data_IF_725334651520
#
_entry.id   IF_725334651520
#
_cell.length_a   1.000
_cell.length_b   1.000
_cell.length_c   1.000
_cell.angle_alpha   90.00
_cell.angle_beta   90.00
_cell.angle_gamma   90.00
#
_symmetry.space_group_name_H-M   'P 1'
#
loop_
_entity.id
_entity.type
_entity.pdbx_description
1 polymer ?
#
# COMPACT_ATOMS: atom_id res chain seq x y z
N UNK A 1 -0.66 22.22 0.28
CA UNK A 1 -1.45 21.24 1.67
C UNK A 1 -1.57 19.76 0.50
N UNK A 2 -1.77 18.76 0.89
CA UNK A 2 -2.48 17.42 0.04
C UNK A 2 -3.80 17.90 0.53
N UNK A 3 -4.68 17.60 -0.36
CA UNK A 3 -6.00 17.32 -0.17
C UNK A 3 -6.23 16.20 -0.19
N UNK A 4 -7.17 15.74 0.74
CA UNK A 4 -7.70 14.17 0.79
C UNK A 4 -9.34 14.50 0.07
N UNK A 5 -10.03 13.86 -0.49
CA UNK A 5 -11.09 13.64 -1.02
C UNK A 5 -12.28 12.95 0.34
N UNK A 6 -13.30 12.94 1.13
CA UNK A 6 -14.34 12.41 2.03
C UNK A 6 -12.98 11.80 3.05
N UNK A 7 -12.59 12.68 3.69
CA UNK A 7 -11.39 12.56 4.86
C UNK A 7 -12.53 12.13 5.87
N UNK A 8 -13.45 12.62 5.67
CA UNK A 8 -14.14 12.04 7.17
C UNK A 8 -14.55 10.22 6.99
N UNK A 9 -14.72 9.82 5.88
CA UNK A 9 -14.20 8.33 6.19
C UNK A 9 -13.13 7.56 7.12
N UNK A 10 -12.39 8.56 7.46
CA UNK A 10 -11.03 8.51 8.04
C UNK A 10 -11.48 8.42 9.21
N UNK A 11 -12.78 9.36 10.00
CA UNK A 11 -12.84 9.97 11.27
C UNK A 11 -12.46 11.10 11.52
N UNK A 12 -11.79 11.87 10.46
CA UNK A 12 -10.43 12.90 10.69
C UNK A 12 -11.04 13.83 10.19
N UNK A 13 -11.01 15.27 10.75
CA UNK A 13 -10.78 16.39 10.59
C UNK A 13 -10.37 17.25 9.94
N UNK A 14 -10.59 18.38 8.88
CA UNK A 14 -9.63 19.06 8.46
C UNK A 14 -8.42 19.18 9.04
N UNK A 15 -8.61 20.12 10.53
CA UNK A 15 -7.39 20.67 11.51
C UNK A 15 -6.54 19.21 11.44
N UNK A 16 -7.21 17.92 11.99
CA UNK A 16 -6.17 17.15 12.25
C UNK A 16 -5.27 16.24 11.31
N UNK A 17 -6.16 16.59 10.07
CA UNK A 17 -5.01 16.07 8.94
C UNK A 17 -4.10 17.24 8.97
N UNK A 18 -4.68 18.37 8.67
CA UNK A 18 -3.63 19.33 8.72
C UNK A 18 -1.94 19.52 9.61
N UNK A 19 -2.74 18.48 11.25
CA UNK A 19 -1.42 18.24 12.09
C UNK A 19 -0.68 17.06 11.79
N UNK A 20 -1.49 15.97 11.38
CA UNK A 20 -0.92 14.95 10.87
C UNK A 20 0.24 15.12 9.87
N UNK A 21 -0.63 15.85 8.96
CA UNK A 21 0.66 16.38 7.51
C UNK A 21 1.75 17.38 8.21
N UNK A 22 1.81 17.96 9.01
CA UNK A 22 3.05 18.73 9.93
C UNK A 22 4.05 17.48 10.26
N UNK A 23 3.59 16.49 11.19
CA UNK A 23 3.93 15.76 11.66
C UNK A 23 4.87 15.01 11.10
N UNK A 24 4.17 14.46 9.89
CA UNK A 24 4.75 13.85 8.59
C UNK A 24 6.18 14.78 8.02
N UNK A 25 5.68 16.01 7.94
CA UNK A 25 6.77 16.83 7.28
C UNK A 25 7.86 17.19 8.00
N UNK A 26 7.83 16.78 9.26
CA UNK A 26 9.04 17.03 10.48
C UNK A 26 9.96 15.64 10.60
N UNK A 27 9.23 14.34 9.66
CA UNK A 27 9.65 13.33 9.95
C UNK A 27 9.68 12.53 11.46
N UNK A 28 8.39 12.87 12.00
CA UNK A 28 7.75 12.48 12.93
C UNK A 28 7.30 10.89 13.13
N UNK A 29 7.73 10.10 12.46
CA UNK A 29 7.03 8.88 11.91
C UNK A 29 7.06 8.01 12.95
N UNK A 30 7.88 8.14 13.80
CA UNK A 30 7.43 7.42 15.09
C UNK A 30 5.69 8.13 16.45
N UNK A 31 5.38 9.18 15.82
CA UNK A 31 4.39 9.71 16.31
C UNK A 31 3.02 9.17 16.84
N UNK A 32 2.22 8.43 17.62
CA UNK A 32 1.40 7.69 18.01
C UNK A 32 0.05 7.90 17.10
N UNK A 33 0.06 9.22 16.90
CA UNK A 33 -1.21 10.38 16.08
C UNK A 33 -0.90 9.54 14.69
N UNK A 34 0.23 9.97 14.13
CA UNK A 34 0.50 9.75 12.84
C UNK A 34 0.14 8.35 12.22
N UNK A 35 1.13 7.29 13.17
CA UNK A 35 0.88 6.18 13.08
C UNK A 35 -0.57 5.10 12.98
N UNK A 36 -1.60 5.88 14.01
CA UNK A 36 -3.34 5.57 13.95
C UNK A 36 -3.37 6.07 12.85
N UNK A 37 -3.20 7.06 12.23
CA UNK A 37 -3.97 7.71 11.00
C UNK A 37 -3.59 6.51 9.64
N UNK A 38 -2.01 6.18 9.89
CA UNK A 38 -2.15 5.84 8.69
C UNK A 38 -2.17 3.92 8.69
N UNK A 39 -2.89 3.71 10.05
CA UNK A 39 -3.44 2.12 10.62
C UNK A 39 -4.91 2.30 10.01
N UNK A 40 -5.38 2.99 10.58
CA UNK A 40 -6.29 3.52 10.20
C UNK A 40 -6.61 3.81 8.47
N UNK A 41 -5.92 4.54 7.93
CA UNK A 41 -6.33 4.51 6.52
C UNK A 41 -5.70 3.27 5.82
N UNK A 42 -4.65 2.43 6.73
CA UNK A 42 -4.55 1.14 5.86
C UNK A 42 -5.71 -0.25 6.01
N UNK A 43 -6.25 -0.19 6.91
CA UNK A 43 -7.57 -0.51 7.68
C UNK A 43 -9.11 -0.77 6.44
N UNK A 44 -8.84 0.94 6.12
CA UNK A 44 -9.82 1.42 5.00
C UNK A 44 -9.79 1.30 3.91
N UNK A 45 -8.31 0.76 3.25
CA UNK A 45 -7.86 0.81 1.85
C UNK A 45 -7.47 2.14 1.29
N UNK A 46 -7.38 3.03 2.20
CA UNK A 46 -6.91 4.57 1.66
C UNK A 46 -5.80 4.84 1.19
N UNK A 47 -5.32 4.39 0.44
CA UNK A 47 -4.07 4.45 0.55
C UNK A 47 -3.13 6.14 -0.50
N UNK A 48 -4.52 6.79 -0.77
CA UNK A 48 -3.93 7.86 -1.10
C UNK A 48 -3.42 8.43 0.23
N UNK A 49 -4.19 7.85 1.33
CA UNK A 49 -3.44 8.42 2.86
C UNK A 49 -2.19 8.06 2.81
N UNK A 50 -2.11 7.20 3.10
CA UNK A 50 -0.59 6.06 3.43
C UNK A 50 0.74 7.07 2.26
N UNK A 51 0.31 6.90 1.12
CA UNK A 51 1.18 7.85 -0.16
C UNK A 51 1.70 9.11 0.26
N UNK A 52 0.36 9.79 0.59
CA UNK A 52 0.51 11.32 1.13
C UNK A 52 1.53 11.29 2.30
N UNK A 53 1.24 10.75 3.55
CA UNK A 53 2.43 10.76 4.34
C UNK A 53 3.78 10.40 4.05
N UNK A 54 3.84 9.70 3.20
CA UNK A 54 5.23 9.08 2.74
C UNK A 54 5.91 9.81 1.74
N UNK A 55 5.08 10.76 0.89
CA UNK A 55 5.82 11.48 0.36
C UNK A 55 5.95 13.29 1.03
N UNK A 56 5.52 13.46 1.73
CA UNK A 56 5.71 13.78 2.81
C UNK A 56 6.92 14.35 3.59
N UNK A 57 6.53 12.97 4.55
CA UNK A 57 7.92 12.90 5.10
C UNK A 57 9.22 12.73 4.25
N UNK A 58 8.84 12.06 2.78
CA UNK A 58 10.44 11.96 2.03
C UNK A 58 10.93 11.04 2.42
N UNK A 59 10.22 9.67 2.90
CA UNK A 59 10.90 8.20 3.47
C UNK A 59 9.17 7.38 2.69
N UNK A 60 9.92 6.59 2.44
CA UNK A 60 9.33 4.83 2.06
C UNK A 60 8.50 4.59 3.10
N UNK A 61 7.32 4.07 2.71
CA UNK A 61 6.48 3.29 3.93
C UNK A 61 6.28 2.50 3.42
N UNK A 62 6.20 0.93 4.34
CA UNK A 62 5.64 -0.06 3.96
C UNK A 62 4.75 -0.93 5.16
N UNK A 63 3.41 -1.34 4.39
CA UNK A 63 2.34 -1.80 5.24
C UNK A 63 2.52 -2.97 5.05
N UNK A 64 2.14 -3.81 5.86
CA UNK A 64 2.05 -5.28 6.02
C UNK A 64 0.48 -5.87 6.71
N UNK A 65 -0.15 -6.69 5.78
CA UNK A 65 -1.71 -7.01 6.56
C UNK A 65 -1.44 -8.44 6.68
N UNK A 66 -1.85 -9.30 7.91
CA UNK A 66 -1.68 -10.49 7.76
C UNK A 66 -2.85 -10.91 7.95
N UNK A 67 -3.60 -12.26 8.14
CA UNK A 67 -4.74 -13.41 7.85
C UNK A 67 -5.83 -12.90 8.57
N UNK A 68 -5.40 -12.20 9.73
CA UNK A 68 -6.07 -11.95 10.80
C UNK A 68 -6.35 -10.19 11.02
N UNK A 69 -6.17 -9.60 10.02
CA UNK A 69 -6.19 -7.91 9.37
C UNK A 69 -5.09 -7.21 10.47
N UNK A 70 -4.01 -8.09 11.05
CA UNK A 70 -3.46 -7.39 12.13
C UNK A 70 -2.42 -6.13 10.86
N UNK A 71 -2.14 -5.05 10.96
CA UNK A 71 -1.57 -4.06 10.85
C UNK A 71 0.05 -3.62 10.66
N UNK A 72 1.14 -3.79 10.08
CA UNK A 72 2.26 -3.26 10.66
C UNK A 72 2.45 -2.62 9.76
N UNK A 73 3.50 -1.63 10.05
CA UNK A 73 3.94 -0.15 9.42
C UNK A 73 5.31 -0.01 9.73
N UNK A 74 5.92 -0.29 8.48
CA UNK A 74 7.27 0.28 8.25
C UNK A 74 7.59 1.36 7.71
N UNK A 75 9.07 2.16 8.40
CA UNK A 75 9.61 3.07 7.72
C UNK A 75 10.92 2.95 7.38
N UNK A 76 11.40 3.92 5.78
CA UNK A 76 12.73 3.92 5.89
C UNK A 76 13.28 4.61 4.56
N UNK A 77 14.45 4.80 4.56
CA UNK A 77 15.06 5.74 3.08
C UNK A 77 14.86 5.08 1.57
N UNK A 78 14.85 5.68 0.71
CA UNK A 78 14.44 4.83 -0.53
C UNK A 78 15.23 3.55 -0.60
N UNK A 79 14.76 2.90 -1.36
CA UNK A 79 15.22 1.38 -1.78
C UNK A 79 15.73 0.31 -0.26
N UNK A 80 15.64 0.91 0.69
CA UNK A 80 15.34 0.14 1.77
C UNK A 80 14.86 -0.85 2.47
N UNK A 81 13.30 -0.17 2.60
CA UNK A 81 12.45 -1.15 2.97
C UNK A 81 11.76 -2.52 2.21
N UNK A 82 12.07 -3.17 3.09
CA UNK A 82 11.60 -4.21 2.76
C UNK A 82 10.73 -5.35 3.23
N UNK A 83 10.11 -6.54 2.66
CA UNK A 83 9.19 -7.29 3.48
C UNK A 83 9.68 -7.82 5.11
N UNK A 84 9.02 -6.90 5.82
CA UNK A 84 9.73 -7.64 7.27
C UNK A 84 8.43 -8.25 8.29
N UNK A 85 7.86 -8.78 8.41
CA UNK A 85 6.91 -9.56 9.16
C UNK A 85 7.28 -9.64 10.59
N UNK A 86 6.76 -8.74 11.47
CA UNK A 86 6.73 -8.66 12.88
C UNK A 86 6.65 -10.03 13.92
N UNK A 87 7.18 -10.49 14.71
CA UNK A 87 6.96 -11.19 15.96
C UNK A 87 5.39 -11.09 15.77
N UNK A 88 4.51 -12.22 15.76
CA UNK A 88 3.12 -12.65 16.02
C UNK A 88 2.16 -12.54 14.64
N UNK A 89 3.02 -12.09 13.60
CA UNK A 89 2.05 -12.04 12.48
C UNK A 89 1.52 -13.12 11.95
N UNK A 90 0.58 -13.76 11.41
CA UNK A 90 0.15 -14.36 10.95
C UNK A 90 0.09 -15.10 9.06
N UNK A 91 0.64 -15.46 8.84
CA UNK A 91 0.60 -15.75 7.19
C UNK A 91 -0.46 -16.90 7.03
N UNK A 92 -0.88 -16.97 5.49
CA UNK A 92 -0.14 -16.09 4.78
C UNK A 92 -0.53 -14.75 4.96
N UNK A 93 0.07 -13.73 4.55
CA UNK A 93 -0.41 -12.21 4.52
C UNK A 93 -1.52 -11.90 3.47
N UNK A 94 -1.86 -11.29 3.58
CA UNK A 94 -3.57 -10.75 2.79
C UNK A 94 -2.85 -9.49 1.55
N UNK A 95 -1.79 -8.42 2.19
CA UNK A 95 -1.14 -7.85 1.64
C UNK A 95 -0.05 -7.22 2.12
N UNK A 96 0.74 -6.93 1.06
CA UNK A 96 2.22 -5.72 1.00
C UNK A 96 2.07 -4.59 0.64
N UNK A 97 1.90 -3.67 1.11
CA UNK A 97 2.19 -1.79 0.14
C UNK A 97 3.23 -1.66 0.49
N UNK A 98 4.04 -1.07 -0.36
CA UNK A 98 5.21 -0.65 -0.18
C UNK A 98 5.17 1.02 -0.89
N UNK A 99 5.94 1.91 -0.86
CA UNK A 99 5.71 3.82 -1.60
C UNK A 99 7.06 3.95 -2.46
N UNK A 100 6.74 4.78 -2.88
CA UNK A 100 7.47 5.23 -4.01
C UNK A 100 7.81 6.92 -3.85
N UNK A 101 8.00 7.58 -2.67
CA UNK A 101 7.49 8.97 -2.63
C UNK A 101 7.97 10.10 -3.75
N UNK A 102 6.88 10.05 -4.30
CA UNK A 102 7.62 11.66 -5.90
C UNK A 102 8.27 10.77 -6.96
N UNK A 103 8.20 9.40 -6.94
CA UNK A 103 8.35 8.48 -8.32
C UNK A 103 7.43 7.87 -8.87
N UNK A 104 7.30 7.21 -9.95
CA UNK A 104 6.31 6.24 -10.38
C UNK A 104 6.21 4.88 -9.63
N UNK A 105 4.99 4.07 -9.72
CA UNK A 105 4.65 3.04 -8.57
C UNK A 105 5.60 1.79 -9.94
N UNK A 106 6.74 1.31 -9.65
CA UNK A 106 7.46 0.49 -10.08
C UNK A 106 7.47 -1.36 -9.22
N UNK A 107 8.26 -1.91 -9.62
CA UNK A 107 8.65 -2.71 -8.68
C UNK A 107 9.83 -2.40 -9.06
N UNK A 108 11.13 -2.41 -8.30
CA UNK A 108 12.24 -2.13 -8.14
C UNK A 108 12.88 -3.69 -7.67
N UNK A 109 14.62 -3.69 -7.76
CA UNK A 109 15.07 -4.85 -7.44
C UNK A 109 15.18 -5.14 -5.87
N UNK A 110 14.63 -4.16 -4.92
CA UNK A 110 14.37 -4.88 -3.97
C UNK A 110 13.38 -4.96 -3.66
N UNK A 111 11.77 -4.62 -4.32
CA UNK A 111 10.70 -5.39 -4.18
C UNK A 111 10.62 -6.22 -4.94
N UNK A 112 11.13 -6.25 -5.90
CA UNK A 112 11.59 -8.02 -6.56
C UNK A 112 12.00 -9.12 -6.04
N UNK A 113 12.99 -9.09 -5.10
CA UNK A 113 13.44 -9.52 -4.42
C UNK A 113 12.72 -9.80 -3.27
N UNK A 114 11.84 -9.13 -2.86
CA UNK A 114 11.16 -9.26 -1.66
C UNK A 114 9.82 -10.07 -2.09
N UNK A 115 9.15 -9.65 -3.19
CA UNK A 115 8.03 -10.39 -3.39
C UNK A 115 8.70 -12.09 -4.53
N UNK A 116 9.70 -12.04 -4.00
CA UNK A 116 10.58 -13.91 -4.72
C UNK A 116 10.38 -14.58 -3.72
N UNK A 117 10.62 -14.12 -2.34
CA UNK A 117 10.74 -14.57 -1.61
C UNK A 117 9.52 -14.64 -0.91
N UNK A 118 8.42 -13.60 -0.81
CA UNK A 118 7.17 -13.76 0.20
C UNK A 118 5.87 -14.40 -0.94
N UNK A 119 6.62 -15.23 -2.14
CA UNK A 119 5.74 -15.46 -3.25
C UNK A 119 5.10 -16.87 -2.84
N UNK A 120 5.02 -17.55 -1.63
CA UNK A 120 4.43 -18.26 -1.04
C UNK A 120 3.74 -18.56 0.25
N UNK A 121 3.81 -17.14 0.82
CA UNK A 121 3.21 -16.32 1.96
C UNK A 121 2.44 -14.99 1.60
N UNK A 122 2.72 -14.20 0.41
CA UNK A 122 1.56 -13.26 0.10
C UNK A 122 0.56 -13.21 -0.52
N UNK A 123 -0.28 -12.69 -0.74
CA UNK A 123 -1.13 -13.00 -1.61
C UNK A 123 -1.47 -11.73 -2.62
N UNK A 124 -1.44 -10.35 -2.17
CA UNK A 124 -1.23 -9.10 -2.93
C UNK A 124 -0.13 -8.55 -2.45
N UNK A 125 0.45 -8.10 -3.55
CA UNK A 125 1.31 -6.47 -3.21
C UNK A 125 0.90 -5.15 -3.99
N UNK A 126 1.28 -4.42 -4.08
CA UNK A 126 1.12 -2.57 -4.25
C UNK A 126 1.96 -1.97 -4.06
N UNK A 127 2.36 -1.16 -4.79
CA UNK A 127 3.12 0.16 -4.98
C UNK A 127 2.53 1.09 -5.08
N UNK A 128 2.76 1.77 -4.15
CA UNK A 128 2.03 3.61 -4.50
C UNK A 128 3.23 4.65 -4.90
N UNK A 129 2.56 5.26 -6.26
CA UNK A 129 4.00 6.27 -6.44
C UNK A 129 3.33 7.59 -6.57
N UNK A 130 3.30 8.36 -7.13
CA UNK A 130 2.91 9.85 -8.23
C UNK A 130 1.77 9.76 -8.80
N UNK A 131 1.79 8.68 -9.60
CA UNK A 131 0.76 8.42 -10.98
C UNK A 131 -0.50 7.57 -9.74
N UNK A 132 -0.36 6.55 -9.13
CA UNK A 132 -1.25 5.92 -8.63
C UNK A 132 -0.69 4.91 -8.40
N UNK A 133 -1.59 3.95 -8.24
CA UNK A 133 -0.44 2.35 -7.61
C UNK A 133 -0.94 1.42 -8.70
N UNK A 134 0.38 0.93 -8.70
CA UNK A 134 1.04 -0.36 -9.12
C UNK A 134 0.45 -1.71 -8.21
N UNK A 135 -0.07 -3.04 -9.09
CA UNK A 135 -0.75 -3.55 -8.64
C UNK A 135 -0.37 -5.16 -8.67
N UNK A 136 0.34 -6.56 -7.86
CA UNK A 136 0.56 -7.74 -8.32
C UNK A 136 -0.32 -8.53 -7.26
N UNK A 137 -1.07 -9.28 -8.24
CA UNK A 137 -1.52 -11.13 -7.25
C UNK A 137 -0.90 -12.19 -7.95
N UNK A 138 -0.23 -12.54 -6.74
CA UNK A 138 -0.07 -14.05 -6.77
C UNK A 138 -0.91 -15.26 -6.88
N UNK A 139 -0.44 -16.17 -8.18
CA UNK A 139 -1.49 -17.05 -8.43
C UNK A 139 -1.46 -18.46 -7.26
N UNK A 140 -0.61 -18.21 -6.39
CA UNK A 140 -0.65 -19.57 -6.13
C UNK A 140 -2.53 -19.31 -5.02
N UNK A 141 -2.20 -18.01 -4.77
CA UNK A 141 -3.87 -17.49 -4.00
C UNK A 141 -4.82 -17.17 -4.41
N UNK A 142 -4.96 -16.71 -5.59
CA UNK A 142 -6.09 -16.66 -6.65
C UNK A 142 -5.93 -17.33 -8.27
N UNK A 143 -6.98 -17.31 -8.58
CA UNK A 143 -7.24 -17.41 -9.82
C UNK A 143 -7.19 -16.43 -10.62
N UNK A 144 -5.77 -16.59 -11.71
CA UNK A 144 -6.11 -15.37 -12.36
C UNK A 144 -6.10 -15.74 -13.84
N UNK A 145 -6.22 -14.89 -15.05
CA UNK A 145 -7.01 -15.47 -15.86
C UNK A 145 -5.63 -15.52 -16.96
N UNK A 146 -5.15 -16.60 -17.89
CA UNK A 146 -4.08 -16.86 -18.80
C UNK A 146 -3.15 -16.28 -19.03
N UNK A 147 -4.09 -14.63 -19.35
CA UNK A 147 -3.12 -14.04 -20.07
C UNK A 147 -2.50 -12.82 -19.51
N UNK A 148 -2.89 -12.51 -17.48
CA UNK A 148 -1.79 -12.10 -17.53
C UNK A 148 -0.34 -11.68 -17.39
N UNK A 149 0.05 -10.54 -17.58
CA UNK A 149 1.36 -10.54 -18.21
C UNK A 149 1.92 -10.37 -16.28
N UNK A 150 3.28 -11.21 -16.61
CA UNK A 150 4.19 -11.40 -15.13
C UNK A 150 5.39 -10.97 -14.90
N UNK A 151 5.40 -10.35 -14.17
CA UNK A 151 6.84 -9.68 -13.10
C UNK A 151 7.94 -10.16 -14.09
N UNK A 152 8.09 -11.29 -14.10
CA UNK A 152 8.99 -12.39 -14.51
C UNK A 152 8.46 -13.52 -15.69
N UNK A 153 8.95 -13.95 -15.94
CA UNK A 153 8.77 -15.37 -17.60
C UNK A 153 9.35 -16.45 -16.55
N UNK A 154 10.28 -16.07 -15.46
CA UNK A 154 10.98 -17.55 -14.46
C UNK A 154 11.39 -16.89 -13.31
N UNK A 155 11.37 -18.42 -12.60
CA UNK A 155 11.60 -17.99 -10.94
C UNK A 155 10.04 -17.79 -10.64
N UNK A 156 10.66 -17.38 -9.17
CA UNK A 156 9.16 -17.12 -8.05
C UNK A 156 8.34 -15.65 -8.43
N UNK A 157 8.99 -15.35 -9.40
CA UNK A 157 8.47 -13.61 -10.01
C UNK A 157 7.28 -14.14 -11.70
N UNK A 158 7.48 -15.29 -11.67
CA UNK A 158 6.16 -15.78 -12.72
C UNK A 158 4.64 -15.88 -11.48
N UNK A 159 5.06 -16.51 -10.37
CA UNK A 159 3.41 -16.19 -10.13
C UNK A 159 2.78 -14.92 -9.63
N UNK A 160 3.41 -13.94 -9.90
CA UNK A 160 2.94 -12.45 -9.41
C UNK A 160 2.76 -11.51 -10.70
N UNK A 161 1.66 -11.42 -11.29
CA UNK A 161 0.98 -10.62 -12.39
C UNK A 161 1.66 -8.99 -12.26
N UNK A 162 1.60 -8.85 -13.11
CA UNK A 162 2.39 -7.63 -13.83
C UNK A 162 1.57 -5.94 -14.09
N UNK A 163 0.87 -5.68 -13.13
CA UNK A 163 -0.66 -5.11 -13.54
C UNK A 163 -0.26 -3.37 -14.06
N UNK A 164 -0.78 -2.63 -14.57
CA UNK A 164 -0.52 -1.47 -15.07
C UNK A 164 -0.71 -0.89 -14.31
N UNK A 165 -0.62 0.80 -14.20
CA UNK A 165 -0.58 2.00 -12.83
C UNK A 165 -2.24 2.35 -12.86
N UNK A 166 -2.96 2.03 -12.18
CA UNK A 166 -4.28 2.58 -11.51
C UNK A 166 -4.11 3.95 -10.99
N UNK A 167 -4.31 4.64 -12.21
CA UNK A 167 -3.82 6.69 -11.74
C UNK A 167 -4.86 6.69 -10.20
N UNK A 168 -4.49 7.93 -10.03
CA UNK A 168 -5.05 7.58 -8.23
C UNK A 168 -6.30 8.62 -8.75
N UNK A 169 -6.79 9.47 -9.83
CA UNK A 169 -8.35 9.63 -10.68
C UNK A 169 -9.28 8.31 -10.29
N UNK A 170 -8.65 7.74 -11.54
CA UNK A 170 -9.61 6.27 -11.86
C UNK A 170 -9.75 5.66 -10.48
N UNK A 171 -8.57 5.35 -9.31
CA UNK A 171 -8.63 4.74 -7.39
C UNK A 171 -9.83 5.41 -7.59
N UNK A 172 -9.91 6.98 -7.48
CA UNK A 172 -11.32 7.22 -6.13
C UNK A 172 -12.24 7.18 -7.03
N UNK A 173 -12.28 6.91 -8.13
CA UNK A 173 -13.55 6.17 -8.70
C UNK A 173 -14.16 5.02 -8.49
N UNK A 174 -13.27 4.16 -8.54
CA UNK A 174 -13.42 2.50 -8.11
C UNK A 174 -13.67 2.58 -6.59
N UNK A 175 -13.24 3.17 -5.47
CA UNK A 175 -13.51 3.45 -4.41
C UNK A 175 -15.24 4.01 -3.94
N UNK A 176 -15.38 4.62 -4.84
CA UNK A 176 -17.26 5.29 -5.18
C UNK A 176 -17.86 4.40 -5.28
N UNK A 177 -17.12 3.59 -6.64
CA UNK A 177 -17.92 2.27 -7.00
C UNK A 177 -18.50 1.27 -6.11
N UNK A 178 -17.17 0.98 -5.80
CA UNK A 178 -17.39 0.02 -4.37
C UNK A 178 -18.41 0.44 -3.25
N UNK A 179 -18.31 1.59 -2.56
CA UNK A 179 -19.20 1.89 -1.39
C UNK A 179 -20.77 2.10 -1.90
N UNK A 180 -20.97 2.40 -3.46
CA UNK A 180 -22.19 1.94 -4.12
C UNK A 180 -22.96 0.82 -4.13
N UNK A 181 -21.81 -0.09 -4.42
CA UNK A 181 -22.15 -1.45 -4.56
C UNK A 181 -22.42 -2.64 -3.30
N UNK A 182 -21.39 -2.04 -2.40
CA UNK A 182 -21.81 -2.10 -0.58
C UNK A 182 -23.20 -1.76 -0.44
N UNK A 183 -23.83 -0.55 -0.79
CA UNK A 183 -24.82 -0.12 -0.04
C UNK A 183 -26.10 -1.13 -0.53
N UNK A 184 -25.85 -1.58 -1.73
CA UNK A 184 -27.09 -2.03 -2.73
C UNK A 184 -27.40 -3.70 -2.36
N UNK A 185 -26.33 -3.96 -1.28
CA UNK A 185 -26.45 -5.82 -1.19
C UNK A 185 -27.17 -5.76 0.51
#
# INVERSE_FOLDING_TARGET
MIEIPNLEQLGLTQNEWFDVCQLAKNREIESPVLLDVQRTASSLNRWDVVYSLSLLAGLETSVLIDSEDNISIDWGDPGRVILKAPHGFMAPFKLWVHTHPGFTAYWSSTDTNSLALGSTIIETALVLGAPGIKKSRNSEFCVLEENNKKISQFGPLNQWTDEEIIGWKQWYQSLQDNIVMEKIV
#
